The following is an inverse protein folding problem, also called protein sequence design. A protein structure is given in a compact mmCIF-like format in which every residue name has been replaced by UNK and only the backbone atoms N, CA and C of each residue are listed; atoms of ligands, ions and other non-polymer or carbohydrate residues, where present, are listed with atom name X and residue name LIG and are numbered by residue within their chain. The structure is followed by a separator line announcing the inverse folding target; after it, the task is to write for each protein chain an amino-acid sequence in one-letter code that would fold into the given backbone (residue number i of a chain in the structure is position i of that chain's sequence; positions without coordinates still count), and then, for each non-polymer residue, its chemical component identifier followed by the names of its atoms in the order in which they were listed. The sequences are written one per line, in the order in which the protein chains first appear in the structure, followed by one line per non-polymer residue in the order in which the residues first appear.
data_IF_218571103892
#
_entry.id   IF_218571103892
#
_cell.length_a   1.000
_cell.length_b   1.000
_cell.length_c   1.000
_cell.angle_alpha   90.00
_cell.angle_beta   90.00
_cell.angle_gamma   90.00
#
_symmetry.space_group_name_H-M   'P 1'
#
loop_
_entity.id
_entity.type
_entity.pdbx_description
1 polymer ?
#
# COMPACT_ATOMS: atom_id res chain seq x y z
N UNK A 1 -22.23 25.44 -71.23
CA UNK A 1 -22.00 25.78 -69.38
C UNK A 1 -22.39 24.93 -68.85
N UNK A 2 -21.92 24.61 -67.83
CA UNK A 2 -22.04 23.52 -66.46
C UNK A 2 -20.95 23.09 -66.34
N UNK A 3 -19.77 23.52 -65.34
CA UNK A 3 -19.12 22.84 -64.67
C UNK A 3 -19.44 22.05 -63.17
N UNK A 4 -20.03 21.05 -63.15
CA UNK A 4 -20.44 20.49 -61.68
C UNK A 4 -18.78 20.17 -60.85
N UNK A 5 -18.67 20.83 -59.86
CA UNK A 5 -17.32 20.76 -59.02
C UNK A 5 -17.93 20.09 -57.92
N UNK A 6 -17.40 18.92 -57.73
CA UNK A 6 -17.74 17.86 -56.41
C UNK A 6 -16.66 18.61 -55.39
N UNK A 7 -16.90 18.65 -54.67
CA UNK A 7 -16.08 18.93 -53.12
C UNK A 7 -15.97 17.73 -52.41
N UNK A 8 -15.19 17.12 -52.66
CA UNK A 8 -14.55 16.15 -51.44
C UNK A 8 -14.72 16.16 -50.46
N UNK A 9 -15.49 16.23 -49.32
CA UNK A 9 -15.62 16.33 -47.72
C UNK A 9 -14.87 14.83 -46.99
N UNK A 10 -13.50 15.56 -47.39
CA UNK A 10 -12.81 14.48 -46.46
C UNK A 10 -12.87 14.78 -45.01
N UNK A 11 -13.86 13.44 -44.26
CA UNK A 11 -13.72 13.49 -42.62
C UNK A 11 -12.55 12.53 -42.15
N UNK A 12 -11.88 13.74 -41.16
CA UNK A 12 -11.35 13.03 -40.42
C UNK A 12 -11.74 11.72 -39.45
N UNK A 13 -11.41 10.70 -39.37
CA UNK A 13 -11.44 9.43 -38.97
C UNK A 13 -10.55 10.16 -37.36
N UNK A 14 -11.44 10.27 -36.62
CA UNK A 14 -10.71 10.45 -35.11
C UNK A 14 -10.21 9.36 -34.78
N UNK A 15 -8.82 8.91 -34.22
CA UNK A 15 -8.79 7.75 -33.83
C UNK A 15 -9.34 7.67 -32.36
N UNK A 16 -10.22 7.08 -31.72
CA UNK A 16 -10.24 7.07 -30.56
C UNK A 16 -9.72 6.39 -29.43
N UNK A 17 -8.59 7.29 -28.67
CA UNK A 17 -7.88 6.50 -27.69
C UNK A 17 -8.92 6.22 -26.72
N UNK A 18 -8.44 4.51 -26.67
CA UNK A 18 -9.29 4.03 -25.08
C UNK A 18 -8.09 3.81 -24.60
N UNK A 19 -8.49 4.88 -23.29
CA UNK A 19 -7.73 4.61 -22.30
C UNK A 19 -8.14 3.42 -21.33
N UNK A 20 -7.50 2.49 -21.70
CA UNK A 20 -7.28 1.16 -20.65
C UNK A 20 -7.36 1.84 -19.38
N UNK A 21 -8.33 1.00 -18.68
CA UNK A 21 -8.49 1.48 -16.54
C UNK A 21 -7.18 0.98 -16.74
N UNK A 22 -6.24 1.19 -15.75
CA UNK A 22 -5.24 0.40 -15.01
C UNK A 22 -5.70 -0.25 -14.25
N UNK A 23 -5.31 -1.96 -14.14
CA UNK A 23 -5.85 -2.71 -13.34
C UNK A 23 -5.72 -2.87 -11.65
N UNK A 24 -6.63 -2.06 -11.20
CA UNK A 24 -7.01 -1.97 -9.92
C UNK A 24 -6.56 -3.28 -8.90
N UNK A 25 -6.15 -3.37 -7.69
CA UNK A 25 -5.60 -4.26 -6.72
C UNK A 25 -6.85 -3.81 -5.87
N UNK A 26 -7.77 -4.62 -5.65
CA UNK A 26 -9.16 -4.57 -4.88
C UNK A 26 -8.70 -5.50 -3.35
N UNK A 27 -8.71 -4.52 -2.05
CA UNK A 27 -8.54 -5.54 -0.96
C UNK A 27 -9.41 -5.26 -0.08
N UNK A 28 -10.85 -6.13 0.25
CA UNK A 28 -11.64 -5.92 0.95
C UNK A 28 -11.31 -5.03 2.69
N UNK A 29 -12.00 -4.80 2.97
CA UNK A 29 -11.21 -4.22 4.23
C UNK A 29 -12.60 -4.62 5.31
N UNK A 30 -12.46 -4.61 6.53
CA UNK A 30 -13.22 -4.99 7.56
C UNK A 30 -13.03 -3.55 8.81
N UNK A 31 -14.32 -3.71 8.79
CA UNK A 31 -14.52 -2.29 9.46
C UNK A 31 -14.88 -2.98 11.17
N UNK A 32 -14.04 -2.37 11.90
CA UNK A 32 -13.98 -2.87 13.48
C UNK A 32 -14.60 -1.65 13.92
N UNK A 33 -14.24 -2.24 15.46
CA UNK A 33 -14.94 -0.64 16.60
C UNK A 33 -14.22 0.84 16.23
N UNK A 34 -14.78 1.61 16.74
CA UNK A 34 -14.68 3.29 16.69
C UNK A 34 -13.93 3.24 15.57
N UNK A 35 -14.90 3.00 14.16
CA UNK A 35 -14.62 3.40 12.86
C UNK A 35 -13.44 2.94 12.37
N UNK A 36 -12.79 1.94 12.68
CA UNK A 36 -11.91 1.63 12.32
C UNK A 36 -11.66 0.83 10.74
N UNK A 37 -10.73 0.76 10.15
CA UNK A 37 -10.84 -0.46 9.22
C UNK A 37 -9.48 -0.81 8.79
N UNK A 38 -9.63 -2.43 8.77
CA UNK A 38 -8.28 -3.54 8.96
C UNK A 38 -8.30 -4.16 7.01
N UNK A 39 -7.08 -4.36 7.25
CA UNK A 39 -7.08 -5.25 6.10
C UNK A 39 -6.08 -6.84 6.52
N UNK A 40 -6.42 -7.68 5.87
CA UNK A 40 -5.40 -8.69 6.18
C UNK A 40 -4.01 -8.63 5.71
N UNK A 41 -3.26 -9.22 5.79
CA UNK A 41 -1.63 -9.51 5.33
C UNK A 41 -0.92 -10.10 6.10
N UNK A 42 -0.11 -10.68 5.45
CA UNK A 42 0.91 -11.63 5.35
C UNK A 42 2.71 -11.01 5.68
N UNK A 43 3.34 -10.91 6.79
CA UNK A 43 4.69 -10.67 6.97
C UNK A 43 5.35 -11.61 6.69
N UNK A 44 6.24 -11.62 5.68
CA UNK A 44 7.74 -12.34 5.18
C UNK A 44 8.62 -12.80 6.74
N UNK A 45 7.92 -14.17 7.47
CA UNK A 45 8.78 -14.59 8.35
C UNK A 45 7.89 -14.79 9.67
N UNK A 46 6.71 -13.35 9.82
CA UNK A 46 5.59 -13.64 10.82
C UNK A 46 4.51 -14.71 10.47
N UNK A 47 3.56 -14.55 9.25
CA UNK A 47 2.53 -15.26 9.05
C UNK A 47 1.63 -14.23 8.70
N UNK A 48 0.44 -14.40 9.18
CA UNK A 48 -1.20 -13.36 8.85
C UNK A 48 -1.08 -12.82 9.87
N UNK A 49 -1.26 -11.41 9.42
CA UNK A 49 -1.46 -10.21 10.02
C UNK A 49 -2.58 -9.25 9.81
N UNK A 50 -2.99 -8.70 10.83
CA UNK A 50 -4.01 -7.66 11.02
C UNK A 50 -3.12 -6.29 10.81
N UNK A 51 -3.45 -5.22 9.39
CA UNK A 51 -3.17 -3.88 9.73
C UNK A 51 -4.42 -3.33 9.67
N UNK A 52 -3.85 -1.82 10.63
CA UNK A 52 -5.17 -0.84 10.56
C UNK A 52 -4.59 -0.19 9.41
N UNK A 53 -6.11 0.41 8.26
CA UNK A 53 -5.11 1.46 7.49
C UNK A 53 -5.46 3.06 7.98
N UNK A 54 -4.22 3.56 8.12
CA UNK A 54 -4.21 4.88 8.65
C UNK A 54 -3.35 5.69 8.27
N UNK A 55 -4.43 6.52 7.38
CA UNK A 55 -3.60 7.87 6.25
C UNK A 55 -3.25 8.85 7.46
N UNK A 56 -3.32 8.94 8.65
CA UNK A 56 -3.09 9.91 9.79
C UNK A 56 -1.19 9.04 10.09
N UNK A 57 -1.32 7.98 9.97
CA UNK A 57 0.07 7.39 10.05
C UNK A 57 1.59 7.70 9.07
N UNK A 58 2.68 7.73 9.57
CA UNK A 58 3.42 8.05 8.33
C UNK A 58 4.21 6.69 7.83
N UNK A 59 4.75 6.08 9.04
CA UNK A 59 5.11 4.78 8.52
C UNK A 59 4.37 3.58 9.08
N UNK A 60 4.70 2.68 8.20
CA UNK A 60 4.18 0.97 8.93
C UNK A 60 4.55 1.04 9.97
N UNK A 61 3.67 0.44 10.70
CA UNK A 61 4.21 0.24 12.46
C UNK A 61 3.81 -1.51 12.69
N UNK A 62 4.68 -1.77 13.54
CA UNK A 62 4.83 -2.88 13.86
C UNK A 62 5.10 -3.45 15.55
N UNK A 63 4.94 -4.00 16.27
CA UNK A 63 4.69 -3.82 17.95
C UNK A 63 5.94 -5.09 17.83
N UNK A 64 6.50 -4.97 19.85
CA UNK A 64 7.92 -5.61 19.53
C UNK A 64 7.45 -7.08 19.55
N UNK A 65 6.81 -7.55 19.84
CA UNK A 65 6.71 -9.47 19.76
C UNK A 65 6.86 -9.47 17.95
N UNK A 66 6.23 -8.65 17.09
CA UNK A 66 6.70 -8.96 15.83
C UNK A 66 8.05 -8.41 15.37
N UNK A 67 8.54 -7.38 16.24
CA UNK A 67 9.90 -7.55 15.69
C UNK A 67 10.67 -8.45 16.21
N UNK A 68 10.30 -9.13 17.89
CA UNK A 68 10.82 -10.27 17.92
C UNK A 68 11.00 -11.38 16.99
N UNK A 69 9.97 -11.72 17.04
CA UNK A 69 9.91 -13.09 15.86
C UNK A 69 10.55 -12.77 14.71
N UNK A 70 10.79 -11.46 14.14
CA UNK A 70 11.43 -10.97 12.46
C UNK A 70 13.32 -11.06 12.93
N UNK A 71 13.29 -10.67 14.31
CA UNK A 71 14.95 -10.56 14.28
C UNK A 71 15.29 -12.29 14.68
N UNK A 72 14.13 -13.09 14.96
CA UNK A 72 14.94 -14.60 15.63
C UNK A 72 14.98 -15.13 14.13
N UNK A 73 14.36 -14.90 12.94
CA UNK A 73 14.26 -15.82 11.74
C UNK A 73 15.38 -14.77 10.64
N UNK A 74 15.90 -13.69 11.65
CA UNK A 74 17.20 -12.94 10.68
C UNK A 74 16.33 -12.05 9.70
N UNK A 75 15.03 -12.08 9.32
CA UNK A 75 14.10 -11.29 8.31
C UNK A 75 14.05 -9.68 8.73
N UNK A 76 15.05 -8.84 9.49
CA UNK A 76 14.74 -7.70 9.72
C UNK A 76 16.27 -6.68 9.83
N UNK A 77 16.57 -5.56 9.34
CA UNK A 77 17.43 -4.94 9.15
C UNK A 77 17.64 -3.60 10.46
N UNK A 78 18.04 -3.36 11.49
CA UNK A 78 18.11 -2.16 11.55
C UNK A 78 18.35 -0.75 10.85
N UNK A 79 17.51 0.13 11.00
CA UNK A 79 17.81 1.30 9.90
C UNK A 79 17.97 2.87 10.73
N UNK A 80 17.29 3.13 11.70
CA UNK A 80 17.62 4.63 12.21
C UNK A 80 16.69 4.45 13.61
N UNK A 81 16.83 5.49 14.85
CA UNK A 81 15.87 5.70 15.24
C UNK A 81 15.38 7.43 15.16
N UNK A 82 14.10 7.42 15.29
CA UNK A 82 13.30 8.71 15.27
C UNK A 82 12.07 9.14 15.75
N UNK A 83 12.28 10.37 16.45
CA UNK A 83 11.69 10.78 17.55
C UNK A 83 9.93 11.00 16.63
N UNK A 84 8.97 9.89 17.20
CA UNK A 84 7.52 9.67 16.69
C UNK A 84 6.63 10.45 17.33
N UNK A 85 5.54 11.04 17.27
CA UNK A 85 4.59 12.21 18.08
C UNK A 85 3.77 11.04 17.54
N UNK A 86 2.73 10.11 18.89
CA UNK A 86 1.66 9.35 19.38
C UNK A 86 0.95 10.56 18.80
N UNK A 87 -0.47 10.01 19.02
CA UNK A 87 -1.86 10.44 18.79
C UNK A 87 -2.14 11.11 20.06
N UNK A 88 -1.46 10.53 21.12
CA UNK A 88 -2.14 11.63 22.09
C UNK A 88 -0.80 12.74 22.62
N UNK A 89 -0.04 12.91 21.84
CA UNK A 89 1.23 13.81 21.29
C UNK A 89 2.08 13.81 22.20
N UNK A 90 2.07 12.82 22.77
CA UNK A 90 3.50 12.28 23.18
C UNK A 90 4.78 11.90 22.57
N UNK A 91 6.04 12.55 22.70
CA UNK A 91 7.26 12.28 21.89
C UNK A 91 7.48 11.14 22.25
N UNK A 92 8.11 9.88 21.52
CA UNK A 92 9.12 8.61 21.63
C UNK A 92 9.87 8.70 21.04
N UNK A 93 10.84 7.65 21.32
CA UNK A 93 12.27 7.70 20.39
C UNK A 93 11.44 6.28 19.79
N UNK A 94 11.64 6.26 18.59
CA UNK A 94 11.00 5.15 17.88
C UNK A 94 12.07 4.14 17.29
N UNK A 95 12.66 2.97 17.27
CA UNK A 95 13.51 2.64 16.39
C UNK A 95 12.42 2.00 15.08
N UNK A 96 13.63 2.16 14.06
CA UNK A 96 12.87 2.02 12.43
C UNK A 96 13.95 0.06 12.01
N UNK A 97 13.05 -0.13 11.11
CA UNK A 97 13.67 -1.24 11.07
C UNK A 97 13.20 -1.71 9.22
N UNK A 98 14.04 -2.40 8.70
CA UNK A 98 13.90 -2.58 7.39
C UNK A 98 13.23 -4.32 7.39
N UNK A 99 11.89 -4.46 6.98
CA UNK A 99 11.47 -5.93 6.79
C UNK A 99 11.70 -6.17 5.19
N UNK A 100 11.39 -7.31 4.95
CA UNK A 100 11.91 -7.35 3.73
C UNK A 100 10.82 -7.67 2.18
N UNK A 101 9.42 -8.32 2.85
CA UNK A 101 8.07 -8.40 2.47
C UNK A 101 7.35 -8.33 3.19
N UNK A 102 6.05 -7.13 2.51
CA UNK A 102 4.59 -7.89 3.68
C UNK A 102 3.61 -7.66 2.31
N UNK A 103 2.84 -8.68 2.02
CA UNK A 103 1.72 -9.22 0.81
C UNK A 103 0.47 -8.27 1.69
N UNK A 104 -0.27 -7.88 0.52
CA UNK A 104 -1.50 -7.27 1.12
C UNK A 104 -2.63 -8.20 0.46
N UNK A 105 -2.42 -9.10 -0.60
CA UNK A 105 -2.96 -10.21 -1.09
C UNK A 105 -2.02 -10.87 -1.97
N UNK A 106 -2.35 -11.74 -2.60
CA UNK A 106 -1.41 -12.99 -3.46
C UNK A 106 -1.29 -12.31 -4.42
N UNK A 107 -1.41 -10.78 -5.52
CA UNK A 107 -1.46 -10.41 -6.20
C UNK A 107 -0.45 -9.11 -5.75
N UNK A 108 -0.28 -8.54 -4.22
CA UNK A 108 0.35 -7.51 -4.15
C UNK A 108 1.21 -7.23 -3.11
N UNK A 109 2.62 -7.61 -3.03
CA UNK A 109 3.52 -7.73 -2.53
C UNK A 109 4.70 -6.47 -2.71
N UNK A 110 4.55 -6.06 -1.00
CA UNK A 110 5.32 -4.32 -0.72
C UNK A 110 6.84 -5.11 -0.27
N UNK A 111 7.85 -4.84 -1.10
CA UNK A 111 8.99 -5.43 -0.50
C UNK A 111 9.80 -3.82 0.18
N UNK A 112 11.08 -4.29 0.73
CA UNK A 112 12.02 -3.23 1.71
C UNK A 112 11.22 -2.05 2.32
N UNK A 113 10.22 -2.46 3.32
CA UNK A 113 9.52 -1.75 4.07
C UNK A 113 10.00 -1.11 5.99
N UNK A 114 10.09 0.25 5.48
CA UNK A 114 10.72 0.60 6.96
C UNK A 114 9.24 0.69 7.88
N UNK A 115 9.80 -0.22 8.81
CA UNK A 115 8.65 -0.60 9.76
C UNK A 115 9.31 0.31 11.28
N UNK A 116 8.15 1.36 11.87
CA UNK A 116 8.19 2.21 12.99
C UNK A 116 8.34 1.24 14.52
N UNK A 117 8.80 0.74 15.33
CA UNK A 117 8.70 -0.21 16.59
C UNK A 117 7.83 0.35 17.58
N UNK A 118 6.57 0.01 17.71
CA UNK A 118 6.03 1.02 18.89
C UNK A 118 6.05 -0.40 20.57
N UNK A 119 5.94 0.48 21.53
CA UNK A 119 6.14 -0.75 22.81
C UNK A 119 4.61 -1.79 22.81
N UNK A 120 4.90 -2.54 23.67
CA UNK A 120 3.58 -3.53 23.97
C UNK A 120 3.02 -4.16 22.93
N UNK A 121 1.74 -4.55 22.53
CA UNK A 121 0.88 -4.86 21.80
C UNK A 121 0.16 -3.94 20.79
N UNK A 122 0.61 -3.22 20.51
CA UNK A 122 0.49 -1.65 19.75
C UNK A 122 -0.02 -2.71 18.19
N UNK A 123 -1.29 -2.51 17.71
CA UNK A 123 -1.76 -2.92 16.68
C UNK A 123 -1.17 -2.41 15.55
N UNK A 124 -0.82 -3.27 14.41
CA UNK A 124 0.04 -3.03 13.51
C UNK A 124 -0.62 -2.25 12.38
N UNK A 125 0.00 -0.73 11.62
CA UNK A 125 -0.49 0.38 10.59
C UNK A 125 0.03 0.12 9.92
N UNK A 126 -0.80 -0.31 8.34
CA UNK A 126 -0.55 0.25 7.24
C UNK A 126 -0.58 2.12 7.09
N UNK A 127 0.78 2.77 7.19
CA UNK A 127 0.84 4.02 7.02
C UNK A 127 1.32 4.26 5.61
N UNK A 128 0.85 5.67 5.45
CA UNK A 128 1.10 6.22 4.72
C UNK A 128 2.78 5.82 3.45
N UNK A 129 3.48 5.48 4.10
CA UNK A 129 5.23 4.57 3.67
C UNK A 129 5.05 4.06 2.65
N UNK A 130 4.19 2.76 3.42
CA UNK A 130 3.73 1.88 2.64
C UNK A 130 2.49 1.63 1.72
N UNK A 131 1.75 3.10 1.73
CA UNK A 131 0.51 3.11 0.62
C UNK A 131 0.94 4.30 -0.38
N UNK A 132 2.06 4.66 -0.08
CA UNK A 132 2.76 5.43 -1.47
C UNK A 132 3.82 4.74 -2.30
N UNK A 133 4.44 3.46 -1.70
CA UNK A 133 4.74 2.33 -2.51
C UNK A 133 3.72 1.72 -3.96
N UNK A 134 2.93 1.57 -3.20
CA UNK A 134 1.50 1.48 -4.57
C UNK A 134 0.83 2.31 -5.73
N UNK A 135 1.56 3.48 -5.68
CA UNK A 135 1.32 4.82 -6.67
C UNK A 135 -0.13 5.74 -5.92
N UNK A 136 -0.96 5.55 -6.61
CA UNK A 136 -2.27 5.86 -6.03
C UNK A 136 -3.41 4.77 -5.13
N UNK A 137 -4.14 5.57 -4.48
CA UNK A 137 -4.78 4.37 -3.68
C UNK A 137 -6.48 5.32 -3.36
N UNK A 138 -7.05 4.34 -3.28
CA UNK A 138 -8.27 4.96 -3.32
C UNK A 138 -8.78 3.59 -1.91
N UNK A 139 -9.42 4.92 -0.58
CA UNK A 139 -10.10 4.03 0.56
C UNK A 139 -11.73 4.33 0.31
N UNK A 140 -12.62 3.00 0.27
CA UNK A 140 -14.08 3.13 0.00
C UNK A 140 -15.06 2.75 1.64
N UNK A 141 -15.72 3.24 1.58
CA UNK A 141 -16.70 2.84 3.31
C UNK A 141 -17.42 2.04 2.65
N UNK A 142 -18.21 2.00 1.64
CA UNK A 142 -19.45 0.99 0.36
C UNK A 142 -18.93 0.80 -0.56
N UNK A 143 -18.71 -1.07 -0.88
CA UNK A 143 -18.27 -1.51 0.30
C UNK A 143 -16.88 -1.03 1.09
N UNK A 144 -16.43 -1.42 2.16
CA UNK A 144 -15.48 -1.08 2.80
C UNK A 144 -14.46 -2.34 2.04
N UNK A 145 -13.63 -0.80 1.12
CA UNK A 145 -12.61 -2.20 0.49
C UNK A 145 -11.37 -0.83 0.35
N UNK A 146 -9.92 -1.20 -0.08
CA UNK A 146 -8.66 -0.33 -0.36
C UNK A 146 -8.54 -0.43 -1.49
N UNK A 147 -8.53 0.13 -2.84
CA UNK A 147 -8.57 0.07 -4.32
C UNK A 147 -7.12 0.86 -4.46
N UNK A 148 -5.84 -0.64 -5.26
CA UNK A 148 -4.48 -0.10 -4.93
C UNK A 148 -4.78 0.12 -6.66
N UNK A 149 -3.89 1.65 -7.31
CA UNK A 149 -3.47 1.45 -8.56
C UNK A 149 -2.51 0.24 -9.26
N UNK A 150 -1.34 0.42 -7.95
CA UNK A 150 -0.07 -0.62 -8.42
C UNK A 150 -0.40 -1.54 -7.88
N UNK A 151 0.17 -2.68 -7.97
CA UNK A 151 0.98 -3.22 -6.90
C UNK A 151 2.18 -4.12 -7.43
N UNK A 152 3.34 -3.58 -6.91
CA UNK A 152 4.69 -4.14 -7.08
C UNK A 152 4.29 -5.62 -7.05
N UNK A 153 4.48 -6.52 -8.31
CA UNK A 153 4.72 -7.97 -7.65
C UNK A 153 6.18 -8.44 -8.33
N UNK A 154 6.98 -9.75 -6.93
CA UNK A 154 7.85 -9.73 -7.27
C UNK A 154 8.11 -11.09 -8.66
N UNK A 155 7.56 -10.23 -9.84
CA UNK A 155 7.92 -11.02 -11.16
C UNK A 155 8.50 -10.12 -12.32
N UNK A 156 9.25 -9.88 -13.16
CA UNK A 156 10.59 -10.90 -12.74
C UNK A 156 11.91 -9.34 -13.46
N UNK A 157 12.66 -9.42 -13.13
CA UNK A 157 14.41 -9.38 -14.09
C UNK A 157 14.24 -9.82 -14.98
N UNK A 158 13.70 -9.69 -16.00
CA UNK A 158 14.53 -10.47 -17.49
C UNK A 158 15.53 -9.64 -18.13
N UNK A 159 17.05 -10.04 -17.79
CA UNK A 159 18.09 -9.61 -18.19
C UNK A 159 18.61 -8.88 -19.29
#
# INVERSE_FOLDING_TARGET
MKYLLYIAFLFPIGAASTVAAEPSHIIAMTQKSAETFYIQGTIQGVGNIEFLVDTGSSYVTINEHTLATLKQQGKVNYVKDLMGILANGQRERISVYRIETIKLSEKCELHDIEAAVFPGHARHILGLSALRKVGAFTFSFDPPQLILAECPSSYSSKG
#
